data_IF_991401315296
#
_entry.id   IF_991401315296
#
_cell.length_a   1.000
_cell.length_b   1.000
_cell.length_c   1.000
_cell.angle_alpha   90.00
_cell.angle_beta   90.00
_cell.angle_gamma   90.00
#
_symmetry.space_group_name_H-M   'P 1'
#
loop_
_entity.id
_entity.type
_entity.pdbx_description
1 polymer ?
#
# COMPACT_ATOMS: atom_id res chain seq x y z
N UNK A 1 -26.90 -4.69 24.25
CA UNK A 1 -26.85 -3.49 23.24
C UNK A 1 -25.59 -3.27 22.86
N UNK A 2 -25.42 -3.58 21.67
CA UNK A 2 -24.32 -4.12 20.91
C UNK A 2 -23.87 -2.59 20.41
N UNK A 3 -22.49 -2.49 21.18
CA UNK A 3 -21.77 -1.36 20.82
C UNK A 3 -20.71 -1.19 20.10
N UNK A 4 -21.24 -1.29 18.53
CA UNK A 4 -20.71 -1.51 17.44
C UNK A 4 -19.02 -0.36 17.49
N UNK A 5 -18.03 -1.64 17.45
CA UNK A 5 -16.89 -0.84 18.03
C UNK A 5 -16.53 0.28 16.45
N UNK A 6 -16.31 1.74 16.99
CA UNK A 6 -16.60 2.68 15.95
C UNK A 6 -15.66 2.73 14.77
N UNK A 7 -14.84 2.19 14.75
CA UNK A 7 -13.94 1.65 13.79
C UNK A 7 -14.66 0.81 12.78
N UNK A 8 -15.07 -0.45 12.93
CA UNK A 8 -16.05 -1.24 12.26
C UNK A 8 -17.17 -0.52 11.84
N UNK A 9 -17.83 0.51 11.99
CA UNK A 9 -18.13 1.50 11.47
C UNK A 9 -18.22 2.36 10.42
N UNK A 10 -16.63 3.11 10.34
CA UNK A 10 -16.27 3.79 9.87
C UNK A 10 -15.82 2.62 8.41
N UNK A 11 -15.01 1.49 9.25
CA UNK A 11 -14.38 0.82 7.76
C UNK A 11 -16.25 0.03 6.75
N UNK A 12 -17.24 0.01 7.44
CA UNK A 12 -18.46 -0.23 6.38
C UNK A 12 -18.92 0.95 5.94
N UNK A 13 -18.53 2.00 6.30
CA UNK A 13 -18.93 3.30 5.37
C UNK A 13 -18.33 3.56 4.60
N UNK A 14 -16.71 3.49 4.39
CA UNK A 14 -16.01 3.55 3.30
C UNK A 14 -16.14 2.67 2.36
N UNK A 15 -16.28 1.26 2.30
CA UNK A 15 -17.03 0.47 1.79
C UNK A 15 -17.94 0.61 0.93
N UNK A 16 -19.19 1.40 1.86
CA UNK A 16 -20.22 1.35 1.27
C UNK A 16 -20.25 2.62 -0.22
N UNK A 17 -18.89 3.54 0.11
CA UNK A 17 -18.64 4.22 -0.57
C UNK A 17 -17.87 4.09 -1.29
N UNK A 18 -17.02 3.09 -1.83
CA UNK A 18 -16.34 2.18 -2.47
C UNK A 18 -17.05 1.68 -3.91
N UNK A 19 -18.12 1.07 -2.95
CA UNK A 19 -19.25 0.05 -3.65
C UNK A 19 -19.85 0.74 -4.41
N UNK A 20 -20.61 2.29 -4.09
CA UNK A 20 -20.99 3.06 -4.80
C UNK A 20 -20.67 3.40 -5.85
N UNK A 21 -19.01 3.15 -6.04
CA UNK A 21 -18.32 3.80 -6.77
C UNK A 21 -18.22 2.88 -8.51
N UNK A 22 -18.49 1.75 -8.04
CA UNK A 22 -18.03 0.43 -9.01
C UNK A 22 -17.12 -0.59 -8.39
N UNK A 23 -16.61 -0.75 -8.66
CA UNK A 23 -15.91 -2.30 -8.42
C UNK A 23 -15.29 -2.22 -7.62
N UNK A 24 -15.81 -2.63 -5.55
CA UNK A 24 -15.38 -2.69 -4.52
C UNK A 24 -14.09 -3.48 -4.21
N UNK A 25 -14.03 -3.99 -4.94
CA UNK A 25 -12.74 -5.23 -4.87
C UNK A 25 -12.11 -5.87 -6.46
N UNK A 26 -11.71 -4.80 -6.75
CA UNK A 26 -10.16 -5.03 -8.41
C UNK A 26 -9.58 -6.51 -8.05
N UNK A 27 -9.29 -6.90 -9.17
CA UNK A 27 -8.44 -7.92 -9.20
C UNK A 27 -7.11 -8.27 -10.22
N UNK A 28 -6.99 -6.76 -10.82
CA UNK A 28 -6.85 -6.26 -11.80
C UNK A 28 -5.35 -5.94 -11.84
N UNK A 29 -4.81 -5.54 -10.10
CA UNK A 29 -3.45 -5.55 -10.08
C UNK A 29 -2.49 -6.41 -9.59
N UNK A 30 -1.33 -6.22 -10.83
CA UNK A 30 0.00 -7.70 -10.63
C UNK A 30 1.02 -6.94 -9.98
N UNK A 31 1.46 -7.48 -8.82
CA UNK A 31 2.57 -6.87 -8.85
C UNK A 31 3.69 -8.01 -9.04
N UNK A 32 5.19 -6.89 -9.75
CA UNK A 32 5.93 -7.50 -10.69
C UNK A 32 7.14 -7.93 -9.78
N UNK A 33 7.55 -7.12 -8.51
CA UNK A 33 8.63 -7.07 -7.59
C UNK A 33 8.05 -7.71 -6.39
N UNK A 34 8.99 -8.25 -5.30
CA UNK A 34 8.72 -9.07 -4.01
C UNK A 34 9.61 -8.26 -3.00
N UNK A 35 9.30 -8.25 -1.67
CA UNK A 35 10.24 -6.83 -0.82
C UNK A 35 11.37 -7.72 -0.75
N UNK A 36 11.27 -9.19 -0.48
CA UNK A 36 12.54 -9.97 -0.06
C UNK A 36 13.84 -9.71 -0.94
N UNK A 37 13.45 -9.84 -2.66
CA UNK A 37 13.96 -9.77 -3.48
C UNK A 37 14.40 -8.44 -3.90
N UNK A 38 13.62 -7.33 -3.33
CA UNK A 38 14.41 -5.99 -3.72
C UNK A 38 15.66 -5.63 -2.51
N UNK A 39 15.17 -5.80 -1.32
CA UNK A 39 16.33 -6.09 -0.22
C UNK A 39 17.23 -6.79 -0.49
N UNK A 40 17.48 -7.74 -1.07
CA UNK A 40 18.77 -8.72 -1.55
C UNK A 40 19.77 -7.81 -2.05
N UNK A 41 19.18 -7.23 -3.80
CA UNK A 41 19.28 -6.56 -4.39
C UNK A 41 19.96 -5.31 -4.66
N UNK A 42 19.02 -4.78 -3.74
CA UNK A 42 19.70 -3.12 -3.71
C UNK A 42 20.09 -2.73 -2.33
N UNK A 43 19.73 -3.85 -1.14
CA UNK A 43 19.56 -3.05 0.53
C UNK A 43 21.04 -2.97 0.57
N UNK A 44 22.21 -2.67 0.11
CA UNK A 44 23.97 -3.03 0.10
C UNK A 44 24.17 -1.38 -0.97
N UNK A 45 23.38 -0.82 -1.70
CA UNK A 45 23.72 -0.49 -2.99
C UNK A 45 23.71 1.15 -1.98
N UNK A 46 24.09 2.07 -2.13
CA UNK A 46 24.48 3.48 -1.82
C UNK A 46 23.47 4.16 -2.45
N UNK A 47 22.87 5.51 -1.71
CA UNK A 47 21.68 6.14 -2.48
C UNK A 47 22.30 6.40 -4.00
N UNK A 48 23.79 7.06 -3.90
CA UNK A 48 24.24 7.69 -4.41
C UNK A 48 24.47 6.83 -6.23
N UNK A 49 24.21 5.97 -5.98
CA UNK A 49 24.35 4.54 -6.77
C UNK A 49 22.77 4.39 -7.16
N UNK A 50 21.67 4.13 -6.72
CA UNK A 50 20.83 3.70 -6.95
C UNK A 50 19.72 4.56 -7.61
N UNK A 51 20.21 6.10 -7.18
CA UNK A 51 19.43 7.46 -7.29
C UNK A 51 19.24 7.04 -9.20
N UNK A 52 20.37 7.16 -10.12
CA UNK A 52 20.80 7.52 -11.24
C UNK A 52 20.13 6.11 -12.16
N UNK A 53 19.98 5.19 -11.53
CA UNK A 53 19.93 3.92 -12.09
C UNK A 53 17.86 3.73 -12.10
N UNK A 54 17.08 4.56 -11.67
CA UNK A 54 15.84 4.90 -11.67
C UNK A 54 15.49 4.09 -12.00
N UNK A 55 15.51 2.43 -10.68
CA UNK A 55 14.59 1.41 -10.63
C UNK A 55 12.99 1.61 -10.44
N UNK A 56 12.06 1.28 -11.84
CA UNK A 56 10.93 1.67 -11.41
C UNK A 56 10.31 -0.26 -11.20
N UNK A 57 9.74 -0.21 -9.95
CA UNK A 57 9.45 -1.10 -9.53
C UNK A 57 7.49 -1.27 -8.90
N UNK A 58 7.09 -2.42 -9.12
CA UNK A 58 5.00 -2.37 -8.69
C UNK A 58 5.58 -3.45 -7.55
N UNK A 59 5.25 -3.05 -6.32
CA UNK A 59 4.53 -4.14 -4.95
C UNK A 59 3.08 -3.85 -4.63
N UNK A 60 3.15 -5.04 -3.87
CA UNK A 60 1.75 -4.88 -3.29
C UNK A 60 1.99 -5.84 -2.24
N UNK A 61 1.32 -5.18 -0.78
CA UNK A 61 0.97 -5.88 0.40
C UNK A 61 0.05 -5.19 1.30
N UNK A 62 -0.22 -5.80 2.72
CA UNK A 62 -0.65 -5.40 3.58
C UNK A 62 -0.14 -3.95 4.13
N UNK A 63 -1.09 -2.96 4.20
CA UNK A 63 -0.58 -1.83 5.32
C UNK A 63 -0.34 -1.75 6.19
N UNK A 64 0.71 -2.01 7.03
CA UNK A 64 1.35 -2.19 8.46
C UNK A 64 1.60 -1.05 9.35
N UNK A 65 1.92 0.14 9.23
CA UNK A 65 2.20 1.48 9.40
C UNK A 65 1.55 2.15 8.40
N UNK A 66 1.16 3.40 8.97
CA UNK A 66 0.95 4.64 8.12
C UNK A 66 1.59 5.54 8.57
N UNK A 67 2.88 6.33 8.43
CA UNK A 67 3.39 7.51 9.50
C UNK A 67 2.49 8.36 8.11
N UNK A 68 1.63 9.73 8.59
CA UNK A 68 1.35 10.59 7.78
C UNK A 68 2.26 11.70 8.42
N UNK A 69 2.85 12.02 7.67
CA UNK A 69 3.90 13.19 7.22
C UNK A 69 3.01 13.71 6.17
N UNK A 70 2.66 15.18 6.30
CA UNK A 70 1.91 16.14 5.33
C UNK A 70 2.67 16.35 4.20
N UNK A 71 2.78 17.01 3.56
CA UNK A 71 3.75 17.61 2.32
C UNK A 71 4.33 18.85 3.00
N UNK A 72 5.83 17.98 3.40
CA UNK A 72 7.20 19.04 3.29
C UNK A 72 8.05 17.73 1.77
#
# INVERSE_FOLDING_TARGET
MDDENPLIAERRDKLRALRARGVAYPNDFKPRHQAAELHQRWGQVPNAELEPQAVAVVVAGRMMLKRVMGKA
#
